data_IF_222175506490
#
_entry.id   IF_222175506490
#
_cell.length_a   1.000
_cell.length_b   1.000
_cell.length_c   1.000
_cell.angle_alpha   90.00
_cell.angle_beta   90.00
_cell.angle_gamma   90.00
#
_symmetry.space_group_name_H-M   'P 1'
#
loop_
_entity.id
_entity.type
_entity.pdbx_description
1 polymer ?
#
# COMPACT_ATOMS: atom_id res chain seq x y z
N UNK A 1 -1.15 11.83 36.94
CA UNK A 1 -0.01 11.18 36.70
C UNK A 1 -0.50 10.14 35.28
N UNK A 2 -1.72 10.16 35.19
CA UNK A 2 -2.44 9.46 34.31
C UNK A 2 -2.18 9.97 33.02
N UNK A 3 -2.26 11.34 32.98
CA UNK A 3 -2.10 12.14 31.93
C UNK A 3 -0.82 12.10 31.10
N UNK A 4 0.25 12.05 31.90
CA UNK A 4 1.53 12.00 31.75
C UNK A 4 2.14 10.78 30.66
N UNK A 5 1.45 9.10 31.13
CA UNK A 5 2.00 8.08 30.93
C UNK A 5 0.75 7.69 29.61
N UNK A 6 -0.13 8.65 29.32
CA UNK A 6 -0.87 8.73 28.27
C UNK A 6 -0.49 9.12 27.19
N UNK A 7 0.47 10.14 27.40
CA UNK A 7 1.09 10.93 26.32
C UNK A 7 2.22 10.73 25.53
N UNK A 8 2.98 9.77 26.63
CA UNK A 8 4.43 9.01 26.27
C UNK A 8 3.90 7.90 25.59
N UNK A 9 2.71 7.17 25.54
CA UNK A 9 2.32 6.28 24.90
C UNK A 9 1.94 6.89 23.60
N UNK A 10 0.82 7.62 23.67
CA UNK A 10 0.70 8.27 22.38
C UNK A 10 1.91 8.69 21.25
N UNK A 11 2.89 9.13 22.14
CA UNK A 11 4.37 10.24 21.47
C UNK A 11 5.05 8.68 20.91
N UNK A 12 5.09 7.59 22.12
CA UNK A 12 5.80 6.38 21.18
C UNK A 12 4.79 5.81 19.81
N UNK A 13 3.59 5.92 19.87
CA UNK A 13 3.13 5.12 19.19
C UNK A 13 3.20 6.15 17.51
N UNK A 14 3.08 7.54 17.92
CA UNK A 14 3.08 8.43 16.75
C UNK A 14 4.27 8.60 16.22
N UNK A 15 5.41 8.18 16.96
CA UNK A 15 6.69 7.78 16.24
C UNK A 15 7.20 6.47 15.50
N UNK A 16 6.38 5.57 15.75
CA UNK A 16 6.19 4.15 14.85
C UNK A 16 5.24 3.84 13.62
N UNK A 17 4.35 4.89 14.03
CA UNK A 17 3.44 5.43 12.93
C UNK A 17 4.57 6.13 11.84
N UNK A 18 5.02 7.12 12.17
CA UNK A 18 5.58 8.22 11.33
C UNK A 18 6.90 7.31 10.69
N UNK A 19 7.94 6.64 11.11
CA UNK A 19 8.88 5.54 10.89
C UNK A 19 8.25 4.56 9.92
N UNK A 20 7.37 4.00 9.75
CA UNK A 20 6.76 3.32 8.80
C UNK A 20 5.84 4.12 7.88
N UNK A 21 5.20 4.79 8.16
CA UNK A 21 4.43 6.02 6.98
C UNK A 21 5.65 6.47 5.75
N UNK A 22 6.70 6.94 6.46
CA UNK A 22 8.46 7.66 5.88
C UNK A 22 8.68 6.58 4.89
N UNK A 23 8.63 5.02 5.46
CA UNK A 23 9.37 4.29 4.73
C UNK A 23 8.19 3.58 3.78
N UNK A 24 7.21 4.06 3.57
CA UNK A 24 6.40 3.65 1.96
C UNK A 24 6.50 4.80 1.31
N UNK A 25 6.52 6.07 1.52
CA UNK A 25 6.51 7.10 1.01
C UNK A 25 8.33 7.24 0.51
N UNK A 26 8.81 6.30 0.89
CA UNK A 26 10.33 6.53 0.83
C UNK A 26 10.70 5.60 -0.81
N UNK A 27 9.63 4.62 -1.15
CA UNK A 27 9.61 4.10 -2.31
C UNK A 27 8.77 3.91 -3.26
N UNK A 28 8.76 3.94 -4.01
CA UNK A 28 7.65 2.96 -5.36
C UNK A 28 7.74 1.95 -5.57
N UNK A 29 8.19 1.22 -4.79
CA UNK A 29 8.49 -0.46 -5.21
C UNK A 29 7.21 -0.94 -4.40
N UNK A 30 6.30 -0.30 -4.19
CA UNK A 30 4.92 -1.29 -3.01
C UNK A 30 5.15 -2.45 -2.15
N UNK A 31 6.11 -1.60 -0.92
CA UNK A 31 6.76 -2.73 -0.19
C UNK A 31 5.76 -3.83 0.64
N UNK A 32 6.20 -5.10 0.71
CA UNK A 32 5.35 -5.82 1.73
C UNK A 32 5.69 -5.70 3.09
N UNK A 33 5.35 -5.99 3.68
CA UNK A 33 5.32 -5.59 5.46
C UNK A 33 6.39 -6.41 5.84
N UNK A 34 6.97 -7.59 5.48
CA UNK A 34 8.55 -7.63 5.59
C UNK A 34 9.60 -6.80 5.54
N UNK A 35 9.08 -6.61 4.21
CA UNK A 35 10.63 -5.10 3.68
C UNK A 35 10.42 -3.79 4.77
N UNK A 36 9.15 -3.85 4.84
CA UNK A 36 8.77 -2.83 6.58
C UNK A 36 9.37 -2.84 7.49
N UNK A 37 8.83 -3.78 7.82
CA UNK A 37 9.29 -4.20 9.11
C UNK A 37 11.09 -4.45 9.17
N UNK A 38 11.99 -4.64 8.16
CA UNK A 38 13.41 -5.12 8.10
C UNK A 38 13.75 -4.15 8.40
N UNK A 39 13.61 -2.77 7.25
CA UNK A 39 13.73 -1.55 7.62
C UNK A 39 13.22 -0.87 8.69
N UNK A 40 12.56 -0.71 9.25
CA UNK A 40 11.73 0.03 10.05
C UNK A 40 12.86 -0.47 11.39
N UNK A 41 13.13 -1.62 11.76
CA UNK A 41 14.05 -2.23 12.86
C UNK A 41 15.48 -1.38 12.85
N UNK A 42 15.66 -0.94 11.98
CA UNK A 42 17.11 0.14 11.34
C UNK A 42 16.77 1.04 12.22
N UNK A 43 15.61 1.78 12.53
CA UNK A 43 15.35 2.87 13.26
C UNK A 43 15.13 2.80 14.58
N UNK A 44 13.99 1.59 14.84
CA UNK A 44 13.45 1.40 15.98
C UNK A 44 13.75 -0.25 16.11
N UNK A 45 15.37 -0.85 17.00
CA UNK A 45 15.61 -2.06 17.05
C UNK A 45 14.85 -2.95 17.23
N UNK A 46 13.68 -2.29 18.64
CA UNK A 46 12.82 -3.22 19.39
C UNK A 46 11.43 -3.54 18.92
N UNK A 47 10.97 -2.41 17.32
CA UNK A 47 9.49 -3.04 17.03
C UNK A 47 9.63 -4.31 16.62
N UNK A 48 8.13 -4.51 16.78
CA UNK A 48 7.49 -6.14 16.57
C UNK A 48 6.96 -5.90 15.19
N UNK A 49 6.75 -7.22 14.52
CA UNK A 49 5.95 -7.41 13.10
C UNK A 49 4.31 -7.04 14.14
N UNK A 50 4.37 -7.27 14.88
CA UNK A 50 2.53 -6.98 15.32
C UNK A 50 2.54 -5.68 15.20
N UNK A 51 3.11 -4.92 15.79
CA UNK A 51 3.51 -3.74 15.96
C UNK A 51 3.69 -3.13 14.82
N UNK A 52 4.48 -3.55 13.86
CA UNK A 52 4.37 -2.78 12.12
C UNK A 52 2.80 -3.39 11.64
N UNK A 53 1.86 -4.33 11.66
CA UNK A 53 0.82 -4.58 11.16
C UNK A 53 -0.20 -3.99 12.04
N UNK A 54 -0.13 -3.54 13.26
CA UNK A 54 -1.17 -2.56 13.45
C UNK A 54 -1.24 -1.12 12.95
N UNK A 55 -0.05 -0.50 12.64
CA UNK A 55 0.21 0.48 12.37
C UNK A 55 0.02 0.60 10.69
N UNK A 56 0.59 -0.18 10.04
CA UNK A 56 -0.26 -0.40 8.79
C UNK A 56 -2.10 -0.63 8.48
N UNK A 57 -2.40 -1.14 9.26
CA UNK A 57 -3.62 -1.11 10.00
C UNK A 57 -4.51 0.38 9.98
N UNK A 58 -3.79 0.65 10.68
CA UNK A 58 -4.26 2.25 11.14
C UNK A 58 -4.03 3.39 10.05
N UNK A 59 -2.89 3.40 9.37
CA UNK A 59 -2.57 4.43 8.54
C UNK A 59 -3.60 3.83 7.02
N UNK A 60 -3.90 2.62 7.03
CA UNK A 60 -4.91 2.37 5.55
C UNK A 60 -6.17 2.94 6.34
N UNK A 61 -6.30 2.65 7.33
CA UNK A 61 -7.91 3.44 8.00
C UNK A 61 -7.96 4.78 8.27
N UNK A 62 -6.82 5.39 7.99
CA UNK A 62 -6.70 6.67 8.20
C UNK A 62 -6.30 7.25 6.45
N UNK A 63 -6.62 6.52 5.71
CA UNK A 63 -6.64 6.62 4.07
C UNK A 63 -5.06 7.59 3.72
N UNK A 64 -4.10 7.30 4.44
CA UNK A 64 -3.24 7.48 4.36
C UNK A 64 -1.94 6.55 3.61
N UNK A 65 -2.35 5.49 3.16
CA UNK A 65 -1.71 4.50 2.92
C UNK A 65 -3.04 3.68 1.93
N UNK A 66 -2.54 2.68 0.83
CA UNK A 66 -3.44 2.18 0.38
C UNK A 66 -2.86 0.48 0.06
N UNK A 67 -3.80 -0.70 0.42
CA UNK A 67 -3.34 -1.68 0.20
C UNK A 67 -3.43 -2.48 -0.77
N UNK A 68 -2.73 -3.42 -1.63
CA UNK A 68 -2.34 -4.07 -2.82
C UNK A 68 -2.13 -5.03 -3.04
N UNK A 69 -3.31 -6.26 -3.02
CA UNK A 69 -2.69 -7.42 -3.23
C UNK A 69 -2.09 -7.93 -4.54
N UNK A 70 -0.98 -8.57 -4.39
CA UNK A 70 0.31 -9.47 -5.45
C UNK A 70 0.11 -10.68 -5.31
N UNK A 71 -1.15 -10.87 -5.35
CA UNK A 71 -1.99 -12.60 -4.71
C UNK A 71 -2.04 -12.82 -3.67
N UNK A 72 -1.68 -13.57 -2.82
CA UNK A 72 -1.91 -13.80 -1.39
C UNK A 72 -1.02 -12.52 -0.66
N UNK A 73 -0.23 -11.99 -1.12
CA UNK A 73 0.69 -10.72 -0.74
C UNK A 73 0.61 -9.34 -0.86
N UNK A 74 0.40 -8.90 0.34
CA UNK A 74 -0.11 -7.61 0.57
C UNK A 74 1.05 -6.78 0.11
N UNK A 75 1.02 -5.42 -0.47
CA UNK A 75 1.94 -4.76 -0.83
C UNK A 75 1.63 -3.34 -0.29
N UNK A 76 2.27 -2.78 -0.10
CA UNK A 76 1.49 -1.28 0.39
C UNK A 76 2.07 0.14 -0.30
N UNK A 77 1.12 1.32 -0.52
CA UNK A 77 1.09 2.25 -1.53
C UNK A 77 0.66 3.43 -1.16
N UNK A 78 1.62 4.56 -1.08
CA UNK A 78 1.41 5.59 -0.45
C UNK A 78 -0.03 6.37 -1.50
N UNK A 79 0.73 6.02 -3.02
CA UNK A 79 -0.53 6.86 -3.74
C UNK A 79 -1.93 6.88 -3.88
N UNK A 80 -2.73 7.89 -2.84
CA UNK A 80 -3.66 7.83 -2.75
C UNK A 80 -5.26 8.15 -3.75
N UNK A 81 -4.79 8.58 -5.08
CA UNK A 81 -5.18 8.80 -6.34
C UNK A 81 -5.62 7.66 -6.81
N UNK A 82 -6.65 7.93 -7.27
CA UNK A 82 -7.47 6.76 -7.70
C UNK A 82 -6.26 6.18 -9.53
N UNK A 83 -5.60 4.73 -8.91
CA UNK A 83 -5.12 4.39 -10.39
C UNK A 83 -5.39 2.98 -10.34
N UNK A 84 -4.40 2.07 -11.16
CA UNK A 84 -4.43 0.57 -11.53
C UNK A 84 -2.77 0.61 -11.38
N UNK A 85 -2.50 -0.57 -11.89
CA UNK A 85 -1.72 -1.34 -11.64
C UNK A 85 -0.76 -2.05 -12.75
N UNK A 86 0.20 -2.18 -13.29
CA UNK A 86 0.85 -2.85 -14.09
C UNK A 86 1.92 -4.10 -13.18
N UNK A 87 1.90 -4.94 -13.40
CA UNK A 87 2.67 -6.04 -12.56
C UNK A 87 3.69 -6.76 -13.80
N UNK A 88 5.00 -6.70 -13.53
CA UNK A 88 6.22 -7.35 -14.18
C UNK A 88 5.65 -8.85 -13.82
N UNK A 89 5.68 -9.87 -14.70
CA UNK A 89 5.82 -11.38 -14.15
C UNK A 89 7.23 -11.64 -13.76
N UNK A 90 8.16 -10.88 -14.49
CA UNK A 90 9.44 -11.88 -14.34
C UNK A 90 10.25 -11.21 -13.01
N UNK A 91 10.27 -9.88 -12.87
CA UNK A 91 11.01 -9.18 -12.22
C UNK A 91 9.89 -8.36 -11.14
N UNK A 92 8.22 -8.81 -10.96
CA UNK A 92 7.55 -8.64 -10.13
C UNK A 92 7.31 -6.96 -9.53
N UNK A 93 7.87 -6.51 -10.33
CA UNK A 93 7.26 -4.66 -10.15
C UNK A 93 5.57 -4.66 -10.32
N UNK A 94 5.64 -3.52 -9.83
CA UNK A 94 4.35 -2.88 -9.43
C UNK A 94 4.34 -1.58 -10.00
N UNK A 95 3.76 -0.98 -11.34
CA UNK A 95 3.90 0.11 -11.93
C UNK A 95 2.65 0.47 -11.59
N UNK A 96 2.03 2.23 -11.19
CA UNK A 96 1.03 2.71 -11.24
C UNK A 96 1.16 3.54 -12.27
N UNK A 97 -0.61 3.25 -13.08
CA UNK A 97 -1.12 4.00 -13.85
C UNK A 97 -2.11 4.63 -13.93
N UNK A 98 -2.46 5.56 -14.64
CA UNK A 98 -3.98 6.25 -14.39
C UNK A 98 -5.11 6.17 -14.72
N UNK A 99 -5.95 6.26 -13.72
CA UNK A 99 -7.46 5.16 -14.34
C UNK A 99 -8.15 5.69 -15.25
N UNK A 100 -7.51 6.49 -16.10
CA UNK A 100 -8.21 7.29 -17.40
C UNK A 100 -7.93 6.64 -18.39
N UNK A 101 -7.13 6.04 -18.56
CA UNK A 101 -6.73 5.03 -19.67
C UNK A 101 -7.35 4.07 -20.02
N UNK A 102 -8.14 3.20 -19.45
CA UNK A 102 -8.62 2.53 -19.70
C UNK A 102 -10.04 2.20 -18.82
N UNK A 103 -11.08 2.46 -19.80
CA UNK A 103 -12.80 2.50 -18.79
C UNK A 103 -13.59 1.37 -19.80
N UNK A 104 -14.00 0.51 -19.13
CA UNK A 104 -14.99 -0.20 -19.80
C UNK A 104 -16.37 -0.66 -18.87
N UNK A 105 -16.50 0.56 -18.48
CA UNK A 105 -18.04 0.52 -17.40
C UNK A 105 -18.85 0.55 -18.64
N UNK A 106 -18.94 1.22 -19.37
CA UNK A 106 -19.82 1.30 -20.62
C UNK A 106 -19.97 0.24 -21.15
N UNK A 107 -18.87 -0.56 -21.88
CA UNK A 107 -18.73 -1.77 -22.21
C UNK A 107 -19.53 -2.65 -21.50
N UNK A 108 -19.23 -2.95 -19.74
CA UNK A 108 -20.04 -3.96 -19.05
C UNK A 108 -21.44 -3.28 -18.99
N UNK A 109 -21.76 -2.26 -18.98
CA UNK A 109 -22.79 -2.01 -18.69
C UNK A 109 -24.32 -2.85 -20.12
N UNK A 110 -23.38 -2.48 -21.14
CA UNK A 110 -24.16 -2.36 -22.96
C UNK A 110 -24.15 -3.90 -22.61
N UNK A 111 -23.04 -5.17 -21.94
CA UNK A 111 -22.76 -6.07 -22.28
C UNK A 111 -23.52 -7.10 -21.19
N UNK A 112 -23.51 -7.15 -20.12
CA UNK A 112 -24.23 -7.27 -18.69
C UNK A 112 -25.17 -6.96 -18.06
N UNK A 113 -25.77 -5.59 -18.97
CA UNK A 113 -26.83 -5.26 -17.82
C UNK A 113 -26.20 -4.60 -16.40
N UNK A 114 -24.78 -4.55 -16.32
CA UNK A 114 -24.54 -4.18 -15.33
C UNK A 114 -23.66 -2.96 -14.61
N UNK A 115 -24.03 -1.90 -13.79
CA UNK A 115 -23.88 -0.63 -13.31
C UNK A 115 -22.67 -1.04 -12.51
N UNK A 116 -21.67 -0.38 -13.29
CA UNK A 116 -19.99 -0.45 -12.49
C UNK A 116 -19.63 0.92 -11.45
N UNK A 117 -19.40 0.23 -9.98
CA UNK A 117 -19.30 1.39 -9.14
C UNK A 117 -17.82 1.62 -8.95
N UNK A 118 -17.18 0.95 -9.24
CA UNK A 118 -15.64 1.44 -8.93
C UNK A 118 -15.03 -0.08 -9.89
N UNK A 119 -13.39 0.44 -10.29
CA UNK A 119 -12.90 -0.34 -11.01
C UNK A 119 -11.63 -0.60 -10.22
N UNK A 120 -10.73 -1.65 -9.83
CA UNK A 120 -9.71 -1.98 -9.56
C UNK A 120 -8.97 -3.12 -10.93
N UNK A 121 -7.67 -3.01 -11.00
CA UNK A 121 -7.36 -3.65 -12.01
C UNK A 121 -5.72 -3.78 -11.73
N UNK A 122 -5.32 -4.91 -12.36
CA UNK A 122 -3.70 -4.89 -11.95
C UNK A 122 -3.35 -5.73 -13.50
N UNK A 123 -2.76 -5.31 -14.35
CA UNK A 123 -2.62 -6.21 -15.53
C UNK A 123 -1.26 -6.41 -15.79
N UNK A 124 -1.25 -7.87 -15.95
CA UNK A 124 -0.18 -8.43 -16.18
C UNK A 124 0.69 -8.71 -16.99
N UNK A 125 1.78 -8.43 -17.06
CA UNK A 125 2.79 -8.53 -18.43
C UNK A 125 4.47 -8.17 -18.24
N UNK A 126 4.96 -7.67 -19.20
CA UNK A 126 6.74 -8.09 -19.01
C UNK A 126 6.97 -6.57 -19.01
N UNK A 127 7.51 -5.81 -17.79
CA UNK A 127 8.04 -4.95 -17.73
C UNK A 127 9.61 -4.66 -19.39
N UNK A 128 9.42 -2.92 -19.60
CA UNK A 128 10.67 -2.73 -20.28
C UNK A 128 11.85 -3.22 -20.23
N UNK A 129 12.34 -3.50 -19.25
CA UNK A 129 13.32 -3.91 -18.78
C UNK A 129 13.54 -5.91 -19.25
N UNK A 130 12.70 -6.49 -18.96
CA UNK A 130 12.28 -7.73 -19.30
C UNK A 130 12.19 -7.93 -21.19
N UNK A 131 12.07 -6.90 -21.81
CA UNK A 131 10.95 -7.68 -23.28
C UNK A 131 11.94 -7.44 -24.26
#
# INVERSE_FOLDING_TARGET
>A
MITIYFLFSSMRYSQQKEVILNLIYSTKSHPTVDWIYNNARTQIPNISLGTVYRNLKQLEKDKLIMTIFDGNIARYDSNMEQHDHLKCNICGDLIDINKNNIDISKTILRNFNFKVTDIEMTISGTCKKHT
#
